data_IF_705776352610
#
_entry.id   IF_705776352610
#
_cell.length_a   1.000
_cell.length_b   1.000
_cell.length_c   1.000
_cell.angle_alpha   90.00
_cell.angle_beta   90.00
_cell.angle_gamma   90.00
#
_symmetry.space_group_name_H-M   'P 1'
#
loop_
_entity.id
_entity.type
_entity.pdbx_description
1 polymer ?
#
# COMPACT_ATOMS: atom_id res chain seq x y z
N UNK A 1 -25.67 -19.37 -20.59
CA UNK A 1 -26.09 -18.69 -22.40
C UNK A 1 -27.58 -18.06 -22.11
N UNK A 2 -28.44 -17.30 -21.48
CA UNK A 2 -29.85 -17.12 -21.59
C UNK A 2 -29.31 -15.56 -22.42
N UNK A 3 -29.13 -15.09 -21.67
CA UNK A 3 -28.49 -13.84 -21.26
C UNK A 3 -27.96 -12.78 -22.79
N UNK A 4 -26.57 -13.94 -22.84
CA UNK A 4 -25.64 -13.78 -24.67
C UNK A 4 -26.34 -13.86 -25.62
N UNK A 5 -27.52 -15.01 -25.86
CA UNK A 5 -28.60 -15.40 -26.46
C UNK A 5 -29.47 -14.06 -26.93
N UNK A 6 -29.68 -13.17 -25.90
CA UNK A 6 -30.80 -11.92 -25.92
C UNK A 6 -29.97 -11.09 -26.27
N UNK A 7 -28.96 -11.06 -27.05
CA UNK A 7 -28.59 -9.76 -27.03
C UNK A 7 -28.30 -8.27 -26.20
N UNK A 8 -27.87 -9.11 -24.39
CA UNK A 8 -26.99 -8.50 -24.10
C UNK A 8 -25.83 -8.32 -23.62
N UNK A 9 -24.78 -8.00 -24.95
CA UNK A 9 -23.40 -7.58 -25.06
C UNK A 9 -23.07 -6.97 -24.00
N UNK A 10 -23.24 -6.44 -23.36
CA UNK A 10 -23.26 -5.12 -21.65
C UNK A 10 -22.76 -5.90 -20.94
N UNK A 11 -23.13 -7.33 -20.34
CA UNK A 11 -22.96 -8.18 -19.35
C UNK A 11 -21.33 -9.15 -20.07
N UNK A 12 -21.26 -8.89 -21.02
CA UNK A 12 -20.13 -9.97 -21.68
C UNK A 12 -18.88 -9.13 -20.97
N UNK A 13 -18.86 -7.83 -21.91
CA UNK A 13 -17.97 -6.59 -21.82
C UNK A 13 -18.02 -6.25 -20.56
N UNK A 14 -19.01 -6.31 -19.43
CA UNK A 14 -18.48 -6.27 -17.54
C UNK A 14 -17.75 -7.27 -17.25
N UNK A 15 -18.13 -8.32 -17.81
CA UNK A 15 -17.12 -9.84 -17.50
C UNK A 15 -16.11 -9.64 -17.83
N UNK A 16 -15.91 -8.91 -18.99
CA UNK A 16 -14.09 -8.93 -19.60
C UNK A 16 -13.74 -8.05 -18.39
N UNK A 17 -14.64 -6.78 -18.24
CA UNK A 17 -13.90 -5.64 -17.04
C UNK A 17 -13.58 -5.99 -16.16
N UNK A 18 -14.62 -7.05 -15.53
CA UNK A 18 -13.92 -7.64 -13.96
C UNK A 18 -12.89 -8.75 -14.36
N UNK A 19 -13.19 -9.69 -15.17
CA UNK A 19 -11.75 -10.09 -15.20
C UNK A 19 -10.20 -9.42 -15.33
N UNK A 20 -10.52 -8.58 -16.36
CA UNK A 20 -8.83 -7.66 -15.96
C UNK A 20 -8.88 -6.92 -14.74
N UNK A 21 -9.88 -6.26 -13.94
CA UNK A 21 -9.42 -5.53 -13.04
C UNK A 21 -9.30 -6.55 -11.83
N UNK A 22 -9.62 -7.85 -11.97
CA UNK A 22 -9.12 -8.97 -11.14
C UNK A 22 -7.57 -9.21 -11.23
N UNK A 23 -7.07 -9.25 -12.58
CA UNK A 23 -5.74 -9.34 -12.52
C UNK A 23 -4.63 -8.29 -12.23
N UNK A 24 -5.47 -6.60 -12.20
CA UNK A 24 -4.88 -5.32 -11.99
C UNK A 24 -4.64 -5.85 -9.81
N UNK A 25 -5.72 -6.16 -9.94
CA UNK A 25 -5.97 -6.22 -8.02
C UNK A 25 -4.88 -7.37 -7.66
N UNK A 26 -5.05 -8.53 -8.11
CA UNK A 26 -3.14 -9.28 -8.46
C UNK A 26 -2.45 -8.93 -7.78
N UNK A 27 -2.11 -8.00 -8.96
CA UNK A 27 -0.82 -7.43 -9.59
C UNK A 27 -0.39 -6.65 -8.03
N UNK A 28 -1.09 -6.13 -7.79
CA UNK A 28 -1.12 -5.13 -6.30
C UNK A 28 -0.62 -5.89 -5.39
N UNK A 29 -1.64 -6.80 -5.26
CA UNK A 29 -1.54 -7.35 -3.84
C UNK A 29 0.18 -8.41 -3.93
N UNK A 30 0.46 -8.66 -5.17
CA UNK A 30 1.33 -9.71 -5.39
C UNK A 30 3.16 -8.32 -4.72
N UNK A 31 2.68 -7.13 -5.49
CA UNK A 31 3.41 -6.04 -5.68
C UNK A 31 3.71 -5.70 -3.62
N UNK A 32 2.48 -5.50 -2.82
CA UNK A 32 2.86 -4.99 -2.06
C UNK A 32 3.01 -6.47 -0.86
N UNK A 33 2.91 -7.27 -0.98
CA UNK A 33 3.26 -8.21 -0.34
C UNK A 33 4.93 -8.50 -0.27
N UNK A 34 5.49 -8.18 -1.34
CA UNK A 34 6.99 -7.63 -1.52
C UNK A 34 7.57 -6.81 -0.89
N UNK A 35 6.74 -5.49 -0.77
CA UNK A 35 7.32 -4.57 -0.19
C UNK A 35 6.77 -4.93 1.41
N UNK A 36 6.04 -5.64 1.90
CA UNK A 36 6.07 -5.70 3.64
C UNK A 36 6.84 -7.03 3.69
N UNK A 37 6.80 -8.15 3.35
CA UNK A 37 8.13 -8.40 3.23
C UNK A 37 9.41 -8.26 3.41
N UNK A 38 9.77 -7.00 2.54
CA UNK A 38 11.26 -6.21 2.28
C UNK A 38 11.18 -5.83 3.63
N UNK A 39 10.11 -5.06 3.94
CA UNK A 39 9.67 -4.49 5.50
C UNK A 39 10.22 -4.89 6.50
N UNK A 40 9.75 -6.69 7.16
CA UNK A 40 10.29 -7.23 8.10
C UNK A 40 11.51 -7.86 8.21
N UNK A 41 12.01 -8.29 6.85
CA UNK A 41 13.47 -8.91 6.70
C UNK A 41 14.32 -7.22 7.34
N UNK A 42 13.88 -6.47 6.86
CA UNK A 42 14.69 -5.25 7.50
C UNK A 42 14.73 -5.10 9.18
N UNK A 43 13.67 -5.94 9.42
CA UNK A 43 13.79 -6.19 10.81
C UNK A 43 13.66 -4.86 11.87
N UNK A 44 12.95 -3.82 11.36
CA UNK A 44 13.22 -2.31 12.06
C UNK A 44 11.65 -2.07 12.42
N UNK A 45 10.73 -2.15 13.49
CA UNK A 45 9.58 -1.30 13.62
C UNK A 45 9.55 -0.10 14.22
N UNK A 46 8.79 0.81 13.46
CA UNK A 46 8.66 2.41 14.18
C UNK A 46 7.37 2.56 14.88
N UNK A 47 7.67 2.37 16.38
CA UNK A 47 6.32 2.65 17.05
C UNK A 47 6.16 4.42 18.02
N UNK A 48 5.53 4.73 18.30
CA UNK A 48 5.21 6.21 19.11
C UNK A 48 4.82 5.56 20.75
N UNK A 49 5.93 5.25 21.33
CA UNK A 49 5.45 4.79 22.75
C UNK A 49 4.41 6.05 23.80
N UNK A 50 4.35 7.27 23.42
CA UNK A 50 3.75 7.90 24.15
C UNK A 50 2.77 8.42 23.28
N UNK A 51 2.24 7.75 22.54
CA UNK A 51 0.59 7.93 21.79
C UNK A 51 -0.21 6.81 22.54
N UNK A 52 -1.77 7.16 22.00
CA UNK A 52 -2.93 6.26 23.00
C UNK A 52 -3.10 5.15 21.81
N UNK A 53 -3.92 3.82 22.19
CA UNK A 53 -3.84 2.51 21.95
C UNK A 53 -4.56 3.32 20.41
N UNK A 54 -3.79 2.46 19.39
CA UNK A 54 -4.40 2.74 17.79
C UNK A 54 -4.51 3.53 17.65
N UNK A 55 -3.42 4.86 17.76
CA UNK A 55 -4.12 6.19 17.62
C UNK A 55 -2.57 6.65 16.45
N UNK A 56 -2.86 7.17 15.08
CA UNK A 56 -1.78 7.54 14.36
C UNK A 56 -1.48 8.96 14.55
N UNK A 57 -0.08 9.31 15.29
CA UNK A 57 0.37 10.40 15.77
C UNK A 57 1.35 11.27 14.23
N UNK A 58 1.63 12.62 14.94
CA UNK A 58 2.27 13.38 14.23
C UNK A 58 3.88 12.92 14.68
N UNK A 59 4.37 12.02 15.65
CA UNK A 59 5.44 11.82 16.32
C UNK A 59 5.51 10.88 15.77
N UNK A 60 5.25 9.85 15.38
CA UNK A 60 5.07 8.86 14.50
C UNK A 60 5.90 8.77 13.18
N UNK A 61 5.11 9.94 12.78
CA UNK A 61 5.79 10.31 11.19
C UNK A 61 7.24 11.12 11.26
N UNK A 62 7.37 11.05 12.23
CA UNK A 62 8.40 12.59 12.69
C UNK A 62 9.70 10.91 13.36
N UNK A 63 9.48 10.34 13.99
CA UNK A 63 10.31 9.06 14.59
C UNK A 63 10.74 8.28 13.32
N UNK A 64 9.83 8.10 12.03
CA UNK A 64 9.69 7.33 11.17
C UNK A 64 10.87 8.02 10.17
N UNK A 65 10.77 9.10 9.96
CA UNK A 65 12.19 9.99 9.43
C UNK A 65 13.44 9.96 9.44
N UNK A 66 12.99 9.81 11.07
CA UNK A 66 14.65 10.23 11.79
C UNK A 66 15.08 8.97 11.29
N UNK A 67 14.59 7.99 11.99
CA UNK A 67 14.97 5.88 11.47
C UNK A 67 15.41 5.93 9.87
N UNK A 68 14.30 6.27 9.00
CA UNK A 68 15.19 6.51 7.93
C UNK A 68 16.66 6.67 7.56
N UNK A 69 16.67 8.07 7.79
CA UNK A 69 17.50 8.97 7.82
C UNK A 69 19.11 8.39 8.45
N UNK A 70 18.75 7.72 9.27
CA UNK A 70 20.21 7.13 10.13
C UNK A 70 20.27 5.40 10.36
N UNK A 71 19.29 4.72 9.61
CA UNK A 71 19.20 3.63 8.72
C UNK A 71 19.79 3.25 7.09
N UNK A 72 19.47 4.61 6.58
CA UNK A 72 19.99 4.77 5.14
C UNK A 72 21.23 4.55 4.82
N UNK A 73 22.26 5.07 5.71
CA UNK A 73 23.34 5.25 5.54
C UNK A 73 23.43 6.32 5.44
N UNK A 74 25.25 6.63 4.73
CA UNK A 74 25.81 8.20 4.39
C UNK A 74 26.08 9.55 5.52
N UNK A 75 26.84 10.01 5.43
CA UNK A 75 27.09 11.40 5.90
C UNK A 75 26.22 12.82 4.92
N UNK A 76 26.85 13.67 5.62
CA UNK A 76 25.73 14.99 5.00
C UNK A 76 25.89 15.60 3.65
N UNK A 77 27.17 14.80 3.28
CA UNK A 77 27.26 14.73 1.61
C UNK A 77 26.97 13.81 1.00
N UNK A 78 26.47 12.91 1.37
CA UNK A 78 26.34 11.84 0.48
C UNK A 78 24.95 12.15 -0.45
N UNK A 79 25.21 11.53 -1.83
CA UNK A 79 24.16 12.10 -2.99
C UNK A 79 23.09 11.29 -2.64
N UNK A 80 22.92 9.91 -2.18
CA UNK A 80 22.04 9.21 -2.38
C UNK A 80 21.32 8.57 -0.28
N UNK A 81 21.23 9.77 0.01
CA UNK A 81 20.82 9.92 1.58
C UNK A 81 19.19 9.39 1.48
N UNK A 82 19.17 8.29 2.38
CA UNK A 82 17.54 7.57 2.95
C UNK A 82 17.16 8.99 3.42
N UNK A 83 15.66 9.29 2.53
CA UNK A 83 14.94 9.69 2.89
C UNK A 83 13.28 9.28 3.34
N UNK A 84 12.55 9.54 4.15
CA UNK A 84 11.16 8.87 3.98
C UNK A 84 10.28 9.97 2.68
N UNK A 85 9.93 9.57 1.87
CA UNK A 85 9.29 10.40 0.28
C UNK A 85 7.81 10.08 0.63
N UNK A 86 7.34 8.89 0.76
CA UNK A 86 5.70 8.55 0.60
C UNK A 86 5.57 7.68 2.34
N UNK A 87 4.41 7.44 2.31
CA UNK A 87 3.75 7.12 3.71
C UNK A 87 2.32 6.10 3.22
N UNK A 88 2.29 4.77 3.82
CA UNK A 88 1.26 4.43 2.92
C UNK A 88 0.51 3.56 4.21
N UNK A 89 -0.54 4.67 4.23
CA UNK A 89 -1.67 4.30 5.63
C UNK A 89 -2.75 3.58 5.37
N UNK A 90 -3.25 3.11 6.50
CA UNK A 90 -4.75 2.74 6.67
C UNK A 90 -5.39 4.06 6.45
N UNK A 91 -7.24 4.11 5.99
CA UNK A 91 -8.01 4.79 6.11
C UNK A 91 -8.10 5.16 7.53
N UNK A 92 -8.26 4.60 8.07
CA UNK A 92 -8.74 4.61 9.83
C UNK A 92 -7.61 5.61 10.58
N UNK A 93 -5.95 5.67 10.07
CA UNK A 93 -4.91 6.44 10.23
C UNK A 93 -5.58 8.34 9.65
N UNK A 94 -6.34 8.14 8.50
CA UNK A 94 -6.56 9.82 7.23
C UNK A 94 -8.06 9.90 8.65
N UNK A 95 -8.46 8.97 9.15
CA UNK A 95 -9.88 9.80 9.88
C UNK A 95 -8.83 9.92 11.32
N UNK A 96 -7.96 9.32 11.89
CA UNK A 96 -7.01 10.18 13.48
C UNK A 96 -6.52 11.86 12.60
N UNK A 97 -5.84 11.61 11.71
CA UNK A 97 -5.63 12.98 11.24
C UNK A 97 -6.12 14.22 11.59
N UNK A 98 -7.55 13.91 11.06
CA UNK A 98 -8.81 14.53 10.80
C UNK A 98 -9.36 15.27 12.29
N UNK A 99 -9.27 14.38 12.81
CA UNK A 99 -9.55 14.30 14.62
C UNK A 99 -8.45 15.07 15.61
N UNK A 100 -7.02 16.08 14.66
CA UNK A 100 -6.46 16.42 15.81
C UNK A 100 -6.94 17.79 16.00
N UNK A 101 -6.14 18.01 17.68
CA UNK A 101 -6.81 19.09 18.39
C UNK A 101 -6.31 20.44 17.79
N UNK A 102 -6.18 21.27 18.83
CA UNK A 102 -5.79 22.79 18.51
C UNK A 102 -4.43 22.95 18.70
N UNK A 103 -3.86 22.24 19.69
CA UNK A 103 -3.17 22.26 20.11
C UNK A 103 -1.71 21.61 19.32
N UNK A 104 -2.58 20.79 18.11
CA UNK A 104 -2.00 20.12 17.51
C UNK A 104 -1.46 20.71 15.92
N UNK A 105 -2.52 21.27 15.07
CA UNK A 105 -2.86 21.60 14.01
C UNK A 105 -3.34 23.14 14.21
N UNK A 106 -2.58 24.01 13.16
CA UNK A 106 -3.20 25.63 13.17
C UNK A 106 -5.18 25.13 12.68
N UNK A 107 -5.92 26.44 12.97
CA UNK A 107 -7.35 26.29 12.95
C UNK A 107 -7.04 26.44 11.23
N UNK A 108 -6.20 27.26 10.48
CA UNK A 108 -6.54 26.85 8.63
C UNK A 108 -6.50 25.83 8.53
N UNK A 109 -5.59 24.97 8.57
CA UNK A 109 -5.16 23.52 8.72
C UNK A 109 -5.74 22.59 8.54
N UNK A 110 -6.39 23.31 9.94
CA UNK A 110 -7.56 21.81 10.10
C UNK A 110 -8.90 21.86 9.52
N UNK A 111 -9.34 22.83 9.38
CA UNK A 111 -10.60 23.62 8.44
C UNK A 111 -10.34 23.07 7.05
N UNK A 112 -9.01 23.25 6.61
CA UNK A 112 -8.80 22.33 4.85
C UNK A 112 -9.02 20.99 5.43
N UNK A 113 -8.38 20.30 6.53
CA UNK A 113 -8.73 19.02 6.87
C UNK A 113 -10.05 18.66 7.16
N UNK A 114 -10.44 19.11 7.38
CA UNK A 114 -12.26 19.03 7.55
C UNK A 114 -13.59 19.20 6.29
N UNK A 115 -13.25 20.01 5.74
CA UNK A 115 -13.65 20.61 4.27
C UNK A 115 -13.83 19.96 3.45
N UNK A 116 -12.18 19.46 2.87
CA UNK A 116 -12.32 18.82 1.85
C UNK A 116 -12.37 17.46 1.65
N UNK A 117 -13.13 17.21 0.60
CA UNK A 117 -13.64 15.70 0.56
C UNK A 117 -12.93 14.98 -0.33
N UNK A 118 -12.44 13.90 -0.04
CA UNK A 118 -11.93 12.75 -0.94
C UNK A 118 -10.01 12.67 -1.09
N UNK A 119 -9.42 12.37 -1.08
CA UNK A 119 -8.20 11.93 -1.71
C UNK A 119 -7.36 12.99 -1.38
N UNK A 120 -7.04 13.82 -0.19
CA UNK A 120 -6.28 14.72 0.16
C UNK A 120 -4.63 13.48 0.05
N UNK A 121 -3.89 14.18 -0.71
CA UNK A 121 -2.40 13.55 -0.56
C UNK A 121 -1.88 14.40 0.58
N UNK A 122 -2.12 13.77 1.86
CA UNK A 122 -2.02 14.76 2.85
C UNK A 122 -0.22 15.13 3.23
N UNK A 123 0.16 16.06 3.04
CA UNK A 123 2.01 16.12 2.88
C UNK A 123 1.99 16.56 4.41
N UNK A 124 2.75 15.69 5.66
CA UNK A 124 3.02 15.44 6.91
C UNK A 124 4.36 15.86 6.96
N UNK A 125 5.16 16.87 7.64
CA UNK A 125 6.38 17.00 7.42
C UNK A 125 7.02 16.97 5.83
N UNK A 126 6.40 16.79 5.02
CA UNK A 126 7.29 17.34 3.61
C UNK A 126 7.20 15.52 3.16
N UNK A 127 6.71 14.19 3.68
CA UNK A 127 6.15 12.90 3.47
C UNK A 127 4.91 12.88 2.79
N UNK A 128 5.02 12.44 1.58
CA UNK A 128 3.28 12.25 0.82
C UNK A 128 2.50 11.25 2.17
N UNK A 129 1.01 11.22 2.38
CA UNK A 129 0.47 10.39 2.89
C UNK A 129 -0.51 9.77 1.77
N UNK A 130 -0.74 8.29 1.88
CA UNK A 130 -1.46 7.93 0.68
C UNK A 130 -1.99 6.91 1.54
N UNK A 131 -3.64 6.85 1.25
CA UNK A 131 -4.58 5.94 2.02
C UNK A 131 -4.27 4.43 1.04
N UNK A 132 -4.41 3.08 1.73
CA UNK A 132 -4.66 2.06 1.09
C UNK A 132 -6.00 1.47 1.68
N UNK A 133 -6.67 0.74 1.94
CA UNK A 133 -7.80 0.00 2.46
C UNK A 133 -7.30 -1.44 2.91
N UNK A 134 -6.47 -1.77 2.27
CA UNK A 134 -6.20 -3.08 2.66
C UNK A 134 -4.44 -2.71 4.20
N UNK A 135 -4.74 -1.73 4.25
CA UNK A 135 -3.47 -1.57 5.39
C UNK A 135 -3.82 -1.23 7.27
N UNK A 136 -5.18 -1.83 7.38
CA UNK A 136 -5.95 -1.58 8.26
C UNK A 136 -6.11 -2.84 9.21
N UNK A 137 -6.94 -2.92 10.66
CA UNK A 137 -7.13 -4.04 11.26
C UNK A 137 -7.70 -5.17 10.70
N UNK A 138 -7.35 -6.35 11.05
CA UNK A 138 -8.23 -7.19 10.10
C UNK A 138 -8.23 -7.27 8.66
N UNK A 139 -7.06 -6.46 8.20
CA UNK A 139 -7.17 -6.19 6.59
C UNK A 139 -6.12 -7.51 5.93
N UNK A 140 -6.22 -7.78 4.78
CA UNK A 140 -5.34 -8.64 4.23
C UNK A 140 -4.07 -8.73 4.29
N UNK A 141 -3.45 -7.24 4.22
CA UNK A 141 -2.08 -7.02 3.78
C UNK A 141 -1.65 -7.08 6.01
N UNK A 142 -2.06 -6.93 6.49
CA UNK A 142 -1.96 -6.71 8.37
C UNK A 142 -2.06 -8.14 8.20
N UNK A 143 -3.06 -9.14 7.71
CA UNK A 143 -2.89 -10.39 8.49
C UNK A 143 -1.62 -11.60 7.50
N UNK A 144 -1.34 -10.86 6.34
CA UNK A 144 -0.10 -11.33 6.01
C UNK A 144 1.47 -10.74 6.74
N UNK A 145 1.08 -9.94 7.23
CA UNK A 145 2.20 -9.37 8.35
C UNK A 145 2.35 -10.27 8.98
N UNK A 146 1.19 -10.18 9.90
CA UNK A 146 1.10 -11.15 11.28
C UNK A 146 0.71 -12.62 10.91
N UNK A 147 0.38 -13.31 9.98
CA UNK A 147 0.11 -14.83 10.04
C UNK A 147 1.38 -15.13 9.33
N UNK A 148 1.89 -14.52 7.99
CA UNK A 148 2.29 -15.58 7.27
C UNK A 148 3.91 -15.17 7.38
N UNK A 149 4.38 -14.23 7.89
CA UNK A 149 5.51 -13.17 7.90
C UNK A 149 5.91 -13.36 9.82
N UNK A 150 5.31 -13.57 10.30
CA UNK A 150 5.07 -13.59 11.97
C UNK A 150 5.73 -12.14 12.56
N UNK A 151 5.35 -11.12 11.80
CA UNK A 151 5.31 -9.99 12.91
C UNK A 151 4.53 -9.50 13.62
N UNK A 152 5.42 -8.72 14.91
CA UNK A 152 4.66 -8.35 16.29
C UNK A 152 4.32 -7.05 16.17
N UNK A 153 3.32 -6.81 16.60
CA UNK A 153 3.17 -5.17 16.93
C UNK A 153 3.01 -5.28 18.32
N UNK A 154 3.96 -3.86 18.72
CA UNK A 154 3.82 -3.49 20.23
C UNK A 154 2.59 -3.48 20.72
N UNK A 155 2.48 -3.79 22.49
CA UNK A 155 1.33 -3.58 22.68
C UNK A 155 0.47 -2.52 22.57
N UNK A 156 -0.73 -2.27 22.34
CA UNK A 156 -1.66 -0.51 22.31
C UNK A 156 -1.48 -0.33 20.92
N UNK A 157 -0.67 -1.05 19.66
CA UNK A 157 -0.61 -0.74 18.56
C UNK A 157 -1.47 -1.83 17.87
N UNK A 158 -2.84 -1.40 16.94
CA UNK A 158 -3.36 -2.13 15.85
C UNK A 158 -2.95 -2.14 14.21
N UNK A 159 -2.29 -1.02 14.25
CA UNK A 159 -2.10 -0.97 12.44
C UNK A 159 -0.99 -0.98 12.02
N UNK A 160 -0.13 -1.73 11.00
CA UNK A 160 0.86 -1.10 10.34
C UNK A 160 1.02 -0.24 9.33
N UNK A 161 2.00 0.81 9.44
CA UNK A 161 1.86 2.00 8.33
C UNK A 161 3.55 1.31 7.32
N UNK A 162 3.57 1.50 6.04
CA UNK A 162 4.51 1.66 5.17
C UNK A 162 5.43 2.51 4.81
N UNK A 163 6.31 2.70 4.95
CA UNK A 163 7.52 3.91 4.42
C UNK A 163 8.37 3.47 3.54
N UNK A 164 8.38 4.47 2.12
CA UNK A 164 9.35 4.24 1.25
C UNK A 164 9.92 5.35 0.74
N UNK A 165 11.12 5.32 0.08
CA UNK A 165 11.94 6.10 -0.48
C UNK A 165 11.65 6.13 -1.98
N UNK A 166 10.98 6.62 -2.38
CA UNK A 166 10.80 6.73 -3.87
C UNK A 166 12.03 7.91 -4.38
N UNK A 167 13.13 8.25 -3.64
CA UNK A 167 13.75 9.76 -4.19
C UNK A 167 14.73 8.89 -5.50
N UNK A 168 14.69 7.75 -5.18
CA UNK A 168 15.36 6.81 -6.31
C UNK A 168 14.79 6.00 -6.77
N UNK A 169 14.22 5.85 -8.49
CA UNK A 169 13.46 4.70 -9.18
C UNK A 169 14.84 3.52 -9.24
N UNK A 170 15.56 2.44 -8.19
CA UNK A 170 16.44 1.76 -8.44
C UNK A 170 16.39 0.36 -7.18
N UNK A 171 14.97 1.18 -5.70
CA UNK A 171 15.64 -0.12 -5.44
C UNK A 171 13.90 -0.92 -5.56
N UNK A 172 12.95 -0.63 -5.99
CA UNK A 172 11.99 -0.99 -6.74
C UNK A 172 11.33 -1.55 -7.93
N UNK A 173 11.27 -2.84 -8.42
CA UNK A 173 11.55 -3.37 -10.02
C UNK A 173 10.32 -4.34 -10.19
N UNK A 174 9.78 -3.91 -11.33
CA UNK A 174 9.01 -4.70 -11.73
C UNK A 174 9.40 -5.18 -13.30
N UNK A 175 10.29 -6.42 -12.97
CA UNK A 175 10.40 -6.72 -14.61
C UNK A 175 8.85 -7.78 -15.09
N UNK A 176 8.20 -6.94 -16.32
CA UNK A 176 7.92 -7.49 -17.17
C UNK A 176 8.14 -8.04 -18.08
N UNK A 177 7.90 -9.36 -18.43
CA UNK A 177 8.14 -10.24 -19.36
C UNK A 177 7.07 -10.21 -20.27
N UNK A 178 5.70 -10.79 -20.09
CA UNK A 178 4.88 -10.53 -21.43
C UNK A 178 3.59 -9.64 -20.78
N UNK A 179 2.83 -8.98 -21.48
CA UNK A 179 1.82 -8.06 -20.76
C UNK A 179 0.04 -9.32 -20.94
N UNK A 180 -1.02 -8.75 -20.02
CA UNK A 180 -1.60 -9.60 -20.52
C UNK A 180 -2.30 -9.84 -21.80
N UNK A 181 -2.77 -11.03 -21.81
CA UNK A 181 -3.23 -12.07 -23.29
C UNK A 181 -4.17 -12.25 -22.55
N UNK A 182 -5.61 -12.47 -23.24
CA UNK A 182 -6.65 -13.42 -22.88
C UNK A 182 -7.26 -13.88 -24.25
N UNK A 183 -7.63 -15.14 -23.80
CA UNK A 183 -7.81 -15.71 -25.06
C UNK A 183 -9.37 -16.37 -24.92
N UNK A 184 -10.24 -16.75 -25.51
CA UNK A 184 -11.49 -17.59 -25.58
C UNK A 184 -11.39 -19.50 -25.71
N UNK A 185 -11.64 -19.68 -24.66
CA UNK A 185 -11.97 -21.22 -24.84
C UNK A 185 -12.48 -21.80 -25.52
N UNK A 186 -12.05 -22.40 -26.66
CA UNK A 186 -13.06 -23.38 -27.54
C UNK A 186 -13.56 -24.47 -27.19
N UNK A 187 -12.87 -25.10 -25.97
CA UNK A 187 -13.58 -26.37 -26.04
C UNK A 187 -14.75 -26.23 -25.23
N UNK A 188 -15.16 -25.40 -24.55
CA UNK A 188 -16.01 -24.89 -23.35
C UNK A 188 -17.37 -24.68 -23.44
N UNK A 189 -17.10 -24.75 -25.46
CA UNK A 189 -18.31 -24.34 -26.69
C UNK A 189 -19.01 -25.67 -26.61
N UNK A 190 -18.40 -26.82 -26.88
CA UNK A 190 -19.16 -28.23 -26.61
C UNK A 190 -20.07 -28.32 -25.99
N UNK A 191 -19.76 -27.78 -24.15
CA UNK A 191 -20.56 -27.85 -23.25
C UNK A 191 -21.83 -26.79 -22.92
N UNK A 192 -21.86 -26.41 -24.33
CA UNK A 192 -22.49 -25.00 -24.22
C UNK A 192 -22.18 -23.84 -23.14
N UNK A 193 -21.02 -23.82 -22.76
CA UNK A 193 -20.42 -22.83 -21.74
C UNK A 193 -19.56 -21.58 -22.63
N UNK A 194 -19.50 -20.42 -21.95
CA UNK A 194 -17.89 -19.89 -23.23
C UNK A 194 -17.44 -19.93 -21.10
N UNK A 195 -16.15 -19.43 -21.72
CA UNK A 195 -14.27 -19.20 -20.93
C UNK A 195 -13.93 -18.26 -21.24
N UNK A 196 -13.13 -17.52 -20.58
CA UNK A 196 -12.15 -16.62 -20.89
C UNK A 196 -11.08 -17.19 -19.87
N UNK A 197 -9.66 -17.59 -20.85
CA UNK A 197 -8.43 -17.69 -19.79
C UNK A 197 -7.22 -16.49 -20.20
N UNK A 198 -6.30 -16.25 -19.32
CA UNK A 198 -5.55 -15.22 -19.65
C UNK A 198 -4.54 -15.64 -18.86
N UNK A 199 -3.21 -15.22 -19.27
CA UNK A 199 -1.93 -15.01 -18.17
C UNK A 199 -1.04 -13.95 -18.75
N UNK A 200 -0.23 -13.51 -17.40
CA UNK A 200 0.52 -12.28 -17.72
C UNK A 200 2.06 -12.78 -17.26
N UNK A 201 3.34 -12.63 -17.19
CA UNK A 201 4.22 -12.91 -16.95
C UNK A 201 4.90 -11.29 -16.18
N UNK A 202 5.08 -11.41 -14.90
CA UNK A 202 5.40 -10.36 -14.10
C UNK A 202 6.16 -10.82 -12.89
N UNK A 203 7.18 -10.62 -12.88
CA UNK A 203 7.70 -10.24 -11.50
C UNK A 203 7.84 -8.64 -10.46
N UNK A 204 8.13 -9.11 -9.06
CA UNK A 204 8.09 -8.38 -8.08
C UNK A 204 9.90 -8.48 -7.59
N UNK A 205 10.57 -7.56 -7.24
CA UNK A 205 11.55 -7.28 -6.58
C UNK A 205 11.97 -6.10 -5.96
N UNK A 206 12.69 -6.53 -4.52
CA UNK A 206 12.89 -5.01 -3.72
C UNK A 206 14.56 -5.40 -3.58
N UNK A 207 15.17 -4.38 -4.41
CA UNK A 207 17.23 -4.66 -4.85
C UNK A 207 17.38 -4.10 -3.33
N UNK A 208 16.74 -2.85 -2.62
CA UNK A 208 17.28 -2.54 -1.10
C UNK A 208 16.16 -2.30 -0.29
N UNK A 209 16.38 -3.28 0.88
CA UNK A 209 15.56 -3.06 1.67
C UNK A 209 15.54 -1.60 2.55
N UNK A 210 16.60 -1.59 2.78
CA UNK A 210 16.96 0.04 3.38
C UNK A 210 16.13 0.82 3.17
N UNK A 211 15.15 0.96 1.61
CA UNK A 211 14.21 2.02 1.51
C UNK A 211 12.85 1.52 1.68
N UNK A 212 12.40 0.51 2.44
CA UNK A 212 11.13 0.50 3.17
C UNK A 212 11.35 0.87 5.07
N UNK A 213 10.52 0.82 5.45
CA UNK A 213 10.33 1.11 6.51
C UNK A 213 8.93 0.34 7.37
N UNK A 214 8.90 0.10 8.09
CA UNK A 214 7.86 -0.58 9.03
C UNK A 214 7.39 0.44 10.17
N UNK A 215 6.37 1.05 10.86
CA UNK A 215 6.02 1.43 11.64
C UNK A 215 4.78 0.61 11.90
N UNK A 216 4.17 0.88 13.30
CA UNK A 216 2.86 0.40 14.02
C UNK A 216 2.33 1.49 14.89
N UNK A 217 0.89 1.58 14.78
CA UNK A 217 -0.02 2.73 16.13
C UNK A 217 -0.95 2.10 16.08
#
# INVERSE_FOLDING_TARGET
MKYARDARWDVVGRAMDVMRSQFTKKMNDDGWHTLVSAGVDRNILVYDPDAADSQFSKRLVSLMKVTMRRNGGGNSSSINRGKLTDLFVSPEAIEDIRNWGVDEVDEVTRRELITQEGGLMTRIFQVNLHDLDELGDDQEYQLFYENDLGGTLPAGDAEIVVGLDMSSNDSFVMPVRAGLQIFEDDTLHRQRRAGLYGWAEQGFAVLDNRRVLLGSF
#
